data_IF_030776242666
#
_entry.id   IF_030776242666
#
_cell.length_a   1.000
_cell.length_b   1.000
_cell.length_c   1.000
_cell.angle_alpha   90.00
_cell.angle_beta   90.00
_cell.angle_gamma   90.00
#
_symmetry.space_group_name_H-M   'P 1'
#
loop_
_entity.id
_entity.type
_entity.pdbx_description
1 polymer ?
#
# COMPACT_ATOMS: atom_id res chain seq x y z
N UNK A 1 -4.22 -30.41 24.33
CA UNK A 1 -3.48 -29.51 22.84
C UNK A 1 -2.85 -30.20 22.03
N UNK A 2 -2.18 -31.57 22.19
CA UNK A 2 -1.64 -31.69 20.89
C UNK A 2 -2.50 -32.58 19.71
N UNK A 3 -3.45 -32.75 19.94
CA UNK A 3 -4.30 -33.33 19.31
C UNK A 3 -5.42 -32.52 18.62
N UNK A 4 -5.36 -31.56 19.61
CA UNK A 4 -6.62 -30.34 18.90
C UNK A 4 -5.36 -29.43 17.94
N UNK A 5 -4.73 -29.18 18.09
CA UNK A 5 -3.52 -28.66 17.32
C UNK A 5 -2.99 -28.98 15.91
N UNK A 6 -2.97 -30.77 15.86
CA UNK A 6 -2.72 -31.53 14.71
C UNK A 6 -4.05 -31.31 13.83
N UNK A 7 -5.77 -31.31 14.81
CA UNK A 7 -6.73 -31.15 13.89
C UNK A 7 -6.62 -29.80 13.41
N UNK A 8 -6.43 -28.57 13.69
CA UNK A 8 -6.13 -27.13 13.32
C UNK A 8 -5.56 -27.40 12.15
N UNK A 9 -4.03 -27.61 12.07
CA UNK A 9 -3.33 -27.76 11.19
C UNK A 9 -3.37 -28.65 9.72
N UNK A 10 -4.47 -29.60 10.32
CA UNK A 10 -5.05 -30.22 9.16
C UNK A 10 -6.13 -29.91 8.50
N UNK A 11 -7.24 -29.27 9.19
CA UNK A 11 -8.02 -28.13 8.51
C UNK A 11 -7.72 -27.07 7.65
N UNK A 12 -6.70 -26.38 8.30
CA UNK A 12 -6.09 -25.80 7.49
C UNK A 12 -5.08 -25.58 6.48
N UNK A 13 -4.51 -27.11 6.25
CA UNK A 13 -4.16 -27.65 5.09
C UNK A 13 -4.94 -28.07 4.26
N UNK A 14 -5.97 -28.35 4.73
CA UNK A 14 -7.10 -28.62 3.69
C UNK A 14 -7.89 -27.87 3.43
N UNK A 15 -8.28 -26.30 4.26
CA UNK A 15 -8.59 -25.23 3.64
C UNK A 15 -7.71 -24.84 2.15
N UNK A 16 -6.21 -24.43 2.80
CA UNK A 16 -5.47 -24.13 1.82
C UNK A 16 -5.25 -25.02 0.32
N UNK A 17 -5.22 -26.29 0.11
CA UNK A 17 -5.34 -27.45 -0.70
C UNK A 17 -6.84 -26.81 -1.54
N UNK A 18 -7.53 -26.35 -1.00
CA UNK A 18 -9.23 -26.00 -1.58
C UNK A 18 -8.88 -24.13 -1.80
N UNK A 19 -8.03 -23.83 -1.81
CA UNK A 19 -8.11 -22.34 -2.40
C UNK A 19 -6.83 -22.67 -3.51
N UNK A 20 -6.16 -22.98 -3.16
CA UNK A 20 -5.05 -23.76 -4.45
C UNK A 20 -6.04 -23.91 -5.51
N UNK A 21 -6.87 -24.69 -5.53
CA UNK A 21 -7.97 -25.50 -6.56
C UNK A 21 -8.46 -23.95 -6.98
N UNK A 22 -8.83 -23.51 -5.71
CA UNK A 22 -9.64 -21.98 -6.57
C UNK A 22 -9.30 -21.61 -6.97
N UNK A 23 -7.92 -20.87 -6.87
CA UNK A 23 -7.02 -20.18 -7.48
C UNK A 23 -7.21 -20.53 -8.78
N UNK A 24 -6.50 -21.71 -9.44
CA UNK A 24 -6.51 -22.51 -10.38
C UNK A 24 -7.93 -21.91 -11.64
N UNK A 25 -9.22 -22.25 -11.08
CA UNK A 25 -10.22 -21.93 -11.55
C UNK A 25 -10.65 -20.50 -12.03
N UNK A 26 -10.20 -19.24 -10.65
CA UNK A 26 -10.21 -18.11 -11.14
C UNK A 26 -9.02 -17.44 -12.25
N UNK A 27 -7.74 -17.85 -11.93
CA UNK A 27 -6.80 -17.98 -12.91
C UNK A 27 -7.07 -17.71 -14.30
N UNK A 28 -7.91 -19.05 -14.75
CA UNK A 28 -8.76 -19.29 -15.87
C UNK A 28 -9.85 -18.09 -16.80
N UNK A 29 -11.09 -17.91 -15.47
CA UNK A 29 -11.59 -17.00 -14.98
C UNK A 29 -11.15 -15.95 -15.59
N UNK A 30 -10.31 -15.19 -14.93
CA UNK A 30 -9.18 -13.82 -15.53
C UNK A 30 -8.68 -14.00 -16.79
N UNK A 31 -7.97 -14.85 -17.19
CA UNK A 31 -7.33 -14.77 -18.44
C UNK A 31 -8.65 -15.30 -19.89
N UNK A 32 -9.49 -15.70 -19.35
CA UNK A 32 -11.12 -15.62 -20.17
C UNK A 32 -11.78 -14.35 -20.01
N UNK A 33 -11.94 -13.33 -19.51
CA UNK A 33 -11.94 -11.85 -19.19
C UNK A 33 -11.57 -11.06 -19.10
N UNK A 34 -10.13 -11.46 -19.53
CA UNK A 34 -9.04 -10.31 -20.10
C UNK A 34 -9.12 -10.62 -21.63
N UNK A 35 -9.85 -11.70 -21.99
CA UNK A 35 -9.59 -11.81 -23.85
C UNK A 35 -10.83 -10.79 -24.51
N UNK A 36 -11.85 -11.40 -23.56
CA UNK A 36 -13.25 -10.39 -23.22
C UNK A 36 -13.32 -8.80 -23.37
N UNK A 37 -12.46 -8.28 -22.39
CA UNK A 37 -11.83 -6.64 -22.51
C UNK A 37 -11.08 -6.71 -23.83
N UNK A 38 -10.20 -6.98 -23.87
CA UNK A 38 -9.83 -6.83 -25.15
C UNK A 38 -9.93 -6.47 -26.40
N UNK A 39 -10.92 -7.85 -26.25
CA UNK A 39 -12.02 -7.64 -28.00
C UNK A 39 -13.06 -6.42 -28.23
N UNK A 40 -13.61 -6.13 -26.46
CA UNK A 40 -14.59 -5.35 -26.59
C UNK A 40 -13.86 -3.65 -26.56
N UNK A 41 -12.70 -3.46 -26.13
CA UNK A 41 -12.21 -2.48 -26.08
C UNK A 41 -11.42 -2.03 -27.71
N UNK A 42 -11.19 -2.94 -28.63
CA UNK A 42 -10.34 -2.97 -29.93
C UNK A 42 -11.18 -1.66 -30.53
N UNK A 43 -12.85 -2.56 -31.22
CA UNK A 43 -13.80 -1.59 -31.75
C UNK A 43 -14.42 -0.03 -30.79
N UNK A 44 -14.04 0.08 -29.32
CA UNK A 44 -14.84 1.09 -29.11
C UNK A 44 -13.56 2.24 -28.82
N UNK A 45 -12.42 1.67 -29.10
CA UNK A 45 -10.98 2.56 -29.46
C UNK A 45 -11.04 3.25 -30.93
N UNK A 46 -11.51 2.64 -31.45
CA UNK A 46 -11.24 2.87 -32.70
C UNK A 46 -12.88 3.38 -33.51
N UNK A 47 -13.85 3.72 -32.44
CA UNK A 47 -14.88 4.09 -32.79
C UNK A 47 -14.95 5.98 -31.70
N UNK A 48 -13.43 5.95 -30.99
CA UNK A 48 -13.21 6.81 -29.98
C UNK A 48 -12.28 7.56 -31.01
N UNK A 49 -11.57 7.51 -31.67
CA UNK A 49 -10.45 7.95 -32.79
C UNK A 49 -11.26 9.11 -33.24
N UNK A 50 -12.49 8.81 -33.77
CA UNK A 50 -13.21 9.48 -34.71
C UNK A 50 -13.63 11.05 -33.45
N UNK A 51 -13.49 10.71 -32.64
CA UNK A 51 -14.30 11.96 -31.49
C UNK A 51 -13.32 12.56 -31.25
N UNK A 52 -11.87 11.85 -30.83
CA UNK A 52 -10.96 12.34 -30.28
C UNK A 52 -9.94 13.46 -31.65
N UNK A 53 -10.14 13.07 -32.76
CA UNK A 53 -9.50 14.05 -34.17
C UNK A 53 -10.82 15.16 -34.05
N UNK A 54 -11.58 14.88 -34.07
CA UNK A 54 -12.55 15.93 -34.22
C UNK A 54 -12.70 16.95 -32.84
N UNK A 55 -12.28 16.58 -31.52
CA UNK A 55 -12.10 17.46 -30.08
C UNK A 55 -10.91 18.05 -30.65
N UNK A 56 -9.69 17.69 -31.20
CA UNK A 56 -8.54 18.04 -31.51
C UNK A 56 -8.57 19.02 -32.60
N UNK A 57 -8.88 19.17 -33.97
CA UNK A 57 -9.32 20.23 -34.76
C UNK A 57 -9.68 20.85 -34.02
N UNK A 58 -11.10 20.81 -33.30
CA UNK A 58 -11.76 22.06 -33.00
C UNK A 58 -10.96 22.61 -31.57
N UNK A 59 -10.17 21.99 -31.11
CA UNK A 59 -9.12 22.72 -30.15
C UNK A 59 -7.84 23.44 -30.76
N UNK A 60 -7.85 23.17 -32.09
CA UNK A 60 -6.86 23.85 -32.82
C UNK A 60 -7.55 24.73 -33.71
N UNK A 61 -8.78 24.76 -34.46
CA UNK A 61 -9.92 25.77 -34.40
C UNK A 61 -9.56 26.51 -33.95
N UNK A 62 -10.31 26.56 -32.51
CA UNK A 62 -10.34 27.69 -31.06
C UNK A 62 -9.32 28.40 -30.69
N UNK A 63 -7.66 27.79 -30.49
CA UNK A 63 -6.58 28.16 -30.71
C UNK A 63 -6.35 29.08 -31.35
N UNK A 64 -6.66 28.62 -32.71
CA UNK A 64 -6.24 29.74 -33.88
C UNK A 64 -7.14 30.85 -33.97
N UNK A 65 -8.12 30.60 -33.75
CA UNK A 65 -9.60 32.09 -33.66
C UNK A 65 -8.72 32.52 -32.51
N UNK A 66 -8.50 32.22 -31.56
CA UNK A 66 -8.04 32.87 -30.47
C UNK A 66 -6.78 33.69 -30.23
N UNK A 67 -5.94 32.85 -31.21
CA UNK A 67 -4.55 33.84 -31.96
C UNK A 67 -4.91 35.07 -32.74
N UNK A 68 -5.60 34.13 -33.76
CA UNK A 68 -5.84 35.49 -34.48
C UNK A 68 -6.86 37.10 -33.92
N UNK A 69 -7.77 36.52 -33.18
CA UNK A 69 -8.28 37.81 -32.42
C UNK A 69 -7.11 38.33 -31.48
N UNK A 70 -6.36 37.52 -30.85
CA UNK A 70 -5.08 38.22 -29.86
C UNK A 70 -3.96 39.26 -30.33
N UNK A 71 -4.04 38.54 -32.64
CA UNK A 71 -3.02 39.52 -33.11
C UNK A 71 -3.68 40.48 -33.66
N UNK A 72 -5.05 40.67 -33.79
CA UNK A 72 -5.97 41.74 -34.08
C UNK A 72 -5.94 42.96 -33.58
N UNK A 73 -6.07 42.69 -32.03
CA UNK A 73 -6.24 43.12 -30.65
C UNK A 73 -5.54 43.85 -30.67
N UNK A 74 -4.40 43.34 -30.54
CA UNK A 74 -2.77 43.75 -30.62
C UNK A 74 -2.27 44.55 -31.65
N UNK A 75 -2.99 44.79 -32.89
CA UNK A 75 -2.62 45.48 -33.90
C UNK A 75 -3.60 46.68 -33.36
N UNK A 76 -5.15 46.63 -33.54
CA UNK A 76 -5.71 48.00 -33.18
C UNK A 76 -4.72 48.49 -32.22
N UNK A 77 -4.39 47.97 -31.28
CA UNK A 77 -3.95 48.95 -29.80
C UNK A 77 -3.00 49.33 -30.01
N UNK A 78 -1.91 48.40 -31.30
CA UNK A 78 -0.91 49.38 -31.53
C UNK A 78 -0.94 50.53 -32.45
N UNK A 79 -1.54 50.29 -33.76
CA UNK A 79 -2.15 51.17 -34.58
C UNK A 79 -2.86 52.55 -34.12
N UNK A 80 -3.30 52.19 -32.55
CA UNK A 80 -4.01 53.70 -31.62
C UNK A 80 -3.01 54.63 -31.25
N UNK A 81 -1.58 53.75 -30.57
CA UNK A 81 -0.47 54.29 -30.54
C UNK A 81 0.44 55.05 -31.33
N UNK A 82 0.63 54.60 -32.30
CA UNK A 82 1.05 55.29 -33.37
C UNK A 82 0.53 56.45 -34.42
N UNK A 83 0.86 57.33 -33.70
CA UNK A 83 0.33 58.64 -34.17
C UNK A 83 1.28 59.17 -35.07
N UNK A 84 1.62 58.63 -35.72
CA UNK A 84 2.30 59.43 -36.76
C UNK A 84 2.36 58.23 -37.75
N UNK A 85 2.49 57.12 -37.57
CA UNK A 85 2.18 55.93 -38.64
C UNK A 85 3.30 55.81 -39.64
N UNK A 86 4.58 56.04 -38.80
CA UNK A 86 5.68 55.53 -39.33
C UNK A 86 6.35 53.83 -38.96
N UNK A 87 5.07 53.55 -38.33
CA UNK A 87 5.13 51.79 -37.58
C UNK A 87 6.17 51.45 -36.69
N UNK A 88 6.24 52.14 -35.61
CA UNK A 88 7.12 52.24 -34.51
C UNK A 88 6.78 53.08 -33.62
N UNK A 89 6.37 52.39 -32.39
CA UNK A 89 6.00 53.28 -31.29
C UNK A 89 7.02 54.05 -30.88
N UNK A 90 6.93 55.13 -30.27
CA UNK A 90 7.92 55.67 -29.98
C UNK A 90 7.86 56.21 -28.34
N UNK A 91 8.59 56.37 -27.24
CA UNK A 91 8.07 56.85 -26.25
C UNK A 91 7.57 58.43 -25.90
N UNK A 92 7.61 58.90 -26.66
CA UNK A 92 7.15 59.98 -26.64
C UNK A 92 5.58 59.91 -26.96
N UNK A 93 4.76 59.12 -28.25
CA UNK A 93 3.72 58.23 -28.32
C UNK A 93 3.06 57.48 -27.06
N UNK A 94 3.71 56.73 -26.66
CA UNK A 94 3.20 56.29 -25.35
C UNK A 94 2.92 56.63 -23.99
N UNK A 95 3.90 58.32 -24.27
CA UNK A 95 3.51 59.15 -22.98
C UNK A 95 1.98 60.22 -23.49
N UNK A 96 2.22 60.00 -24.38
CA UNK A 96 0.69 60.70 -25.07
C UNK A 96 -0.39 60.29 -25.10
N UNK A 97 -0.37 59.14 -24.37
CA UNK A 97 -2.12 57.96 -23.79
C UNK A 97 -2.14 57.65 -22.76
N UNK A 98 -3.11 58.74 -22.51
CA UNK A 98 -3.46 58.60 -20.58
C UNK A 98 -3.33 57.10 -20.36
N UNK A 99 -3.97 56.23 -20.32
CA UNK A 99 -4.68 54.72 -20.54
C UNK A 99 -3.52 54.21 -19.57
N UNK A 100 -2.23 54.87 -20.00
CA UNK A 100 -0.80 54.51 -19.24
C UNK A 100 -0.37 55.00 -18.07
N UNK A 101 -1.27 56.12 -17.77
CA UNK A 101 -1.45 56.88 -16.48
C UNK A 101 -2.24 56.55 -15.58
N UNK A 102 -1.32 55.26 -14.44
CA UNK A 102 -1.85 54.35 -13.68
C UNK A 102 -1.87 55.18 -12.13
N UNK A 103 -1.25 56.28 -11.87
CA UNK A 103 -1.18 56.54 -10.87
C UNK A 103 -2.38 57.90 -10.89
N UNK A 104 -3.02 58.40 -11.89
CA UNK A 104 -4.19 59.27 -12.53
C UNK A 104 -3.50 60.91 -12.10
N UNK A 105 -2.02 61.25 -12.21
CA UNK A 105 -1.86 62.41 -11.85
C UNK A 105 -1.80 62.86 -13.19
N UNK A 106 -1.88 63.18 -14.56
CA UNK A 106 -2.31 63.47 -15.75
C UNK A 106 -1.31 63.75 -16.62
N UNK A 107 -0.09 62.76 -16.17
CA UNK A 107 1.23 62.94 -16.58
C UNK A 107 1.74 61.34 -17.02
N UNK A 108 1.91 60.58 -18.59
CA UNK A 108 2.79 59.78 -18.41
C UNK A 108 4.40 60.27 -17.61
N UNK A 109 4.77 58.96 -16.90
CA UNK A 109 6.26 59.06 -16.37
C UNK A 109 6.89 58.10 -17.25
N UNK A 110 8.12 58.37 -17.31
CA UNK A 110 8.93 57.65 -18.20
C UNK A 110 9.41 56.33 -17.02
N UNK A 111 9.25 56.06 -16.39
CA UNK A 111 8.77 54.79 -15.66
C UNK A 111 6.99 53.87 -15.64
N UNK A 112 6.15 54.66 -15.73
CA UNK A 112 4.84 54.21 -16.53
C UNK A 112 4.92 53.54 -17.97
N UNK A 113 5.40 54.24 -18.53
CA UNK A 113 5.79 54.49 -20.25
C UNK A 113 6.42 53.21 -20.16
N UNK A 114 7.62 52.56 -19.27
CA UNK A 114 8.46 51.45 -19.58
C UNK A 114 8.25 50.58 -18.40
N UNK A 115 6.93 50.65 -17.80
CA UNK A 115 6.59 49.14 -16.98
C UNK A 115 5.61 48.88 -17.76
N UNK A 116 4.98 48.85 -19.26
CA UNK A 116 3.78 48.40 -19.76
C UNK A 116 5.00 47.48 -20.58
N UNK A 117 5.54 47.33 -20.74
CA UNK A 117 6.65 46.22 -21.67
C UNK A 117 7.75 45.81 -20.98
N UNK A 118 7.77 44.29 -20.28
CA UNK A 118 8.70 43.53 -20.25
C UNK A 118 8.41 42.24 -20.69
N UNK A 119 7.32 42.49 -21.23
CA UNK A 119 6.36 41.05 -22.25
C UNK A 119 6.31 40.94 -23.44
N UNK A 120 6.11 41.79 -24.27
CA UNK A 120 5.85 42.35 -25.77
C UNK A 120 6.71 42.76 -26.64
N UNK A 121 8.40 43.11 -26.36
CA UNK A 121 9.21 43.11 -28.00
C UNK A 121 10.48 42.33 -27.60
N UNK A 122 10.66 40.95 -27.90
CA UNK A 122 11.49 40.72 -28.60
C UNK A 122 11.17 39.41 -29.10
N UNK A 123 10.20 38.95 -29.67
CA UNK A 123 10.28 37.62 -30.82
C UNK A 123 9.81 37.51 -31.96
N UNK A 124 10.24 38.56 -32.99
CA UNK A 124 9.78 38.66 -34.19
C UNK A 124 10.90 38.57 -35.36
N UNK A 125 11.51 37.04 -35.17
CA UNK A 125 12.05 36.10 -36.62
C UNK A 125 11.55 35.34 -37.00
N UNK A 126 11.17 35.16 -38.26
CA UNK A 126 10.31 33.79 -38.55
C UNK A 126 10.63 32.75 -38.24
N UNK A 127 9.68 31.52 -38.14
CA UNK A 127 10.03 29.94 -37.94
C UNK A 127 10.72 29.53 -38.82
N UNK A 128 11.82 28.66 -38.72
CA UNK A 128 11.93 27.51 -39.69
C UNK A 128 11.03 26.31 -39.30
N UNK A 129 11.15 25.80 -40.42
CA UNK A 129 10.13 24.66 -40.77
C UNK A 129 11.44 23.48 -40.59
N UNK A 130 10.56 22.33 -39.52
CA UNK A 130 11.50 20.95 -39.23
C UNK A 130 10.90 20.18 -39.95
N UNK A 131 11.11 19.54 -41.40
CA UNK A 131 10.94 18.02 -41.64
C UNK A 131 12.48 17.30 -41.67
N UNK A 132 12.69 16.26 -41.26
CA UNK A 132 12.95 15.33 -41.45
C UNK A 132 14.72 15.58 -42.81
N UNK A 133 15.64 14.90 -42.31
CA UNK A 133 16.56 13.59 -42.98
C UNK A 133 17.83 13.54 -42.19
N UNK A 134 18.06 12.29 -41.86
CA UNK A 134 19.41 11.96 -42.14
C UNK A 134 20.94 12.65 -41.75
N UNK A 135 21.26 11.73 -40.59
CA UNK A 135 22.82 11.44 -40.42
C UNK A 135 23.82 11.31 -41.64
N UNK A 136 25.52 10.82 -41.80
CA UNK A 136 26.05 10.98 -40.21
C UNK A 136 27.72 11.60 -39.99
N UNK A 137 28.01 10.85 -39.12
CA UNK A 137 29.97 11.04 -39.45
C UNK A 137 30.69 11.93 -38.18
N UNK A 138 31.51 11.29 -37.08
CA UNK A 138 32.96 11.68 -36.92
C UNK A 138 33.18 12.94 -36.47
N UNK A 139 33.57 13.19 -35.51
CA UNK A 139 35.12 12.40 -34.99
C UNK A 139 35.11 13.28 -33.55
N UNK A 140 36.31 11.79 -32.63
CA UNK A 140 36.50 12.20 -31.27
C UNK A 140 36.87 13.99 -30.37
N UNK A 141 36.73 13.63 -29.38
CA UNK A 141 37.55 13.67 -28.25
C UNK A 141 37.34 13.43 -26.80
N UNK A 142 37.81 12.27 -26.35
CA UNK A 142 37.92 11.63 -25.23
C UNK A 142 38.17 12.70 -24.05
N UNK A 143 37.81 12.39 -23.01
CA UNK A 143 38.30 12.60 -21.37
C UNK A 143 37.55 11.65 -20.29
N UNK A 144 38.43 10.30 -20.71
CA UNK A 144 38.48 9.73 -19.21
C UNK A 144 38.34 10.01 -17.75
N UNK A 145 37.24 8.89 -17.49
CA UNK A 145 36.82 8.96 -16.05
C UNK A 145 36.98 7.04 -15.62
N UNK A 146 37.54 6.59 -14.87
CA UNK A 146 37.81 5.61 -14.07
C UNK A 146 36.39 4.99 -13.26
N UNK A 147 36.43 3.98 -13.50
CA UNK A 147 35.47 2.89 -12.34
C UNK A 147 35.42 2.28 -11.49
N UNK A 148 35.38 2.87 -10.56
CA UNK A 148 35.11 1.24 -9.30
C UNK A 148 34.04 1.73 -8.18
N UNK A 149 32.91 1.11 -7.97
CA UNK A 149 32.31 0.34 -6.35
C UNK A 149 31.21 1.88 -6.05
N UNK A 150 29.61 1.19 -6.27
CA UNK A 150 29.27 0.80 -4.85
C UNK A 150 27.86 0.60 -5.36
N UNK A 151 27.72 -0.64 -5.02
CA UNK A 151 26.81 -1.70 -5.07
C UNK A 151 25.58 -1.39 -4.65
N UNK A 152 24.31 -0.37 -4.67
CA UNK A 152 23.22 -0.50 -3.94
C UNK A 152 22.05 -0.79 -4.30
N UNK A 153 21.75 -1.92 -4.51
CA UNK A 153 20.28 -2.63 -4.59
C UNK A 153 19.25 -1.47 -3.94
N UNK A 154 18.51 -1.09 -4.75
CA UNK A 154 17.38 -0.74 -4.90
C UNK A 154 16.35 -1.29 -4.77
N UNK A 155 15.93 -1.45 -3.59
CA UNK A 155 14.39 -1.83 -2.95
C UNK A 155 13.57 -1.24 -3.70
N UNK A 156 12.65 -1.89 -4.26
CA UNK A 156 11.30 -1.58 -5.01
C UNK A 156 10.35 -1.61 -4.30
N UNK A 157 10.17 -0.28 -2.98
CA UNK A 157 9.16 -0.09 -1.70
C UNK A 157 8.17 -0.14 -2.65
N UNK A 158 7.20 -0.75 -2.35
CA UNK A 158 5.59 -0.50 -2.72
C UNK A 158 5.09 0.47 -1.88
N UNK A 159 4.45 1.31 -2.22
CA UNK A 159 3.65 2.43 -1.96
C UNK A 159 2.46 2.42 -2.13
N UNK A 160 1.68 1.19 -2.14
CA UNK A 160 0.07 1.13 -2.63
C UNK A 160 -0.34 2.00 -0.84
N UNK A 161 -0.94 2.97 -0.66
CA UNK A 161 -2.37 3.64 -0.11
C UNK A 161 -2.30 5.28 0.57
N UNK A 162 -2.84 6.23 -0.95
CA UNK A 162 -3.55 7.26 -0.38
C UNK A 162 -4.59 7.69 -1.23
N UNK A 163 -5.82 6.55 -0.55
CA UNK A 163 -7.02 7.01 -1.44
C UNK A 163 -8.29 7.25 -0.04
N UNK A 164 -7.87 8.81 0.27
CA UNK A 164 -8.61 9.29 1.16
C UNK A 164 -9.11 10.53 1.24
N UNK A 165 -9.27 10.82 0.23
CA UNK A 165 -9.40 12.73 0.24
C UNK A 165 -11.18 12.89 0.51
N UNK A 166 -11.28 13.18 1.72
CA UNK A 166 -12.57 13.39 2.56
C UNK A 166 -12.84 14.89 2.02
N UNK A 167 -14.16 15.07 1.42
CA UNK A 167 -13.95 16.12 1.23
C UNK A 167 -14.78 17.55 2.24
N UNK A 168 -13.60 18.37 2.05
CA UNK A 168 -13.74 19.50 2.72
C UNK A 168 -14.68 20.28 1.71
N UNK A 169 -15.77 20.37 2.24
CA UNK A 169 -16.39 21.58 1.54
C UNK A 169 -15.58 22.85 1.49
N UNK A 170 -15.26 23.64 0.76
CA UNK A 170 -14.91 24.47 -0.08
C UNK A 170 -15.70 25.19 -1.10
N UNK A 171 -16.55 26.02 -0.51
CA UNK A 171 -17.46 26.40 -1.80
C UNK A 171 -16.30 27.54 -2.27
N UNK A 172 -15.83 27.16 -3.38
CA UNK A 172 -15.97 28.30 -4.73
C UNK A 172 -16.66 27.98 -6.01
N UNK A 173 -17.69 28.34 -6.34
CA UNK A 173 -18.50 27.88 -7.42
C UNK A 173 -18.22 28.67 -9.03
N UNK A 174 -16.79 27.53 -9.43
CA UNK A 174 -16.65 27.41 -10.45
C UNK A 174 -17.54 25.91 -10.66
N UNK A 175 -18.66 26.28 -11.59
CA UNK A 175 -19.43 24.85 -12.39
C UNK A 175 -18.31 24.63 -13.41
N UNK A 176 -17.60 23.57 -12.85
CA UNK A 176 -17.20 22.69 -14.03
C UNK A 176 -18.11 21.53 -14.36
N UNK A 177 -19.09 22.32 -15.59
CA UNK A 177 -19.92 21.56 -16.65
C UNK A 177 -19.01 20.72 -17.18
N UNK A 178 -18.57 19.26 -16.49
CA UNK A 178 -18.14 18.43 -17.41
C UNK A 178 -18.88 18.00 -18.64
N UNK A 179 -19.44 18.43 -19.78
CA UNK A 179 -18.97 18.02 -20.79
C UNK A 179 -19.40 16.81 -21.29
N UNK A 180 -20.59 16.63 -21.33
CA UNK A 180 -20.64 14.75 -21.22
C UNK A 180 -20.45 14.89 -22.62
N UNK A 181 -19.36 14.28 -23.44
CA UNK A 181 -19.50 14.23 -24.80
C UNK A 181 -20.79 12.88 -25.24
N UNK A 182 -21.84 13.19 -25.58
CA UNK A 182 -22.58 13.07 -25.89
C UNK A 182 -22.20 11.85 -27.47
N UNK A 183 -21.80 10.79 -27.59
CA UNK A 183 -21.54 9.57 -28.34
C UNK A 183 -22.90 9.44 -29.74
N UNK A 184 -22.63 8.85 -30.52
CA UNK A 184 -23.78 8.30 -31.09
C UNK A 184 -23.93 6.89 -30.54
N UNK A 185 -25.18 6.66 -31.19
CA UNK A 185 -25.68 5.53 -30.09
C UNK A 185 -25.32 4.40 -30.50
N UNK A 186 -24.56 4.11 -31.92
CA UNK A 186 -23.59 3.10 -31.86
C UNK A 186 -22.07 2.76 -31.31
N UNK A 187 -21.49 3.98 -30.76
CA UNK A 187 -20.13 4.65 -30.45
C UNK A 187 -20.84 4.13 -29.00
N UNK A 188 -21.70 4.65 -28.69
CA UNK A 188 -22.34 4.25 -27.30
C UNK A 188 -22.53 2.94 -26.60
N UNK A 189 -23.07 2.42 -27.42
CA UNK A 189 -23.15 0.57 -27.38
C UNK A 189 -21.83 -0.26 -27.06
N UNK A 190 -20.49 0.04 -27.61
CA UNK A 190 -19.36 0.18 -27.57
C UNK A 190 -18.69 -0.17 -26.45
N UNK A 191 -18.55 1.21 -26.43
CA UNK A 191 -18.16 2.24 -24.80
C UNK A 191 -19.17 1.32 -23.53
N UNK A 192 -20.67 0.83 -23.46
CA UNK A 192 -21.34 0.07 -22.41
C UNK A 192 -20.32 -1.09 -22.47
N UNK A 193 -20.19 -1.95 -23.75
CA UNK A 193 -20.01 -3.50 -23.68
C UNK A 193 -18.52 -3.02 -23.37
N UNK A 194 -17.85 -2.39 -23.67
CA UNK A 194 -15.73 -2.12 -22.72
C UNK A 194 -16.17 -2.01 -21.50
N UNK A 195 -17.17 -1.01 -21.03
CA UNK A 195 -17.16 -1.05 -19.75
C UNK A 195 -17.40 -2.16 -18.84
N UNK A 196 -18.57 -3.13 -19.59
CA UNK A 196 -19.03 -4.40 -18.87
C UNK A 196 -17.79 -5.20 -18.85
N UNK A 197 -17.03 -5.54 -20.05
CA UNK A 197 -15.73 -6.20 -20.30
C UNK A 197 -14.84 -5.87 -18.97
N UNK A 198 -14.35 -4.64 -18.68
CA UNK A 198 -13.69 -3.68 -17.94
C UNK A 198 -13.97 -4.36 -16.41
N UNK A 199 -15.21 -4.04 -16.04
CA UNK A 199 -15.68 -4.31 -15.05
C UNK A 199 -16.09 -5.73 -14.44
N UNK A 200 -15.69 -6.58 -15.39
CA UNK A 200 -15.87 -8.31 -15.16
C UNK A 200 -14.49 -8.94 -15.33
N UNK A 201 -13.35 -7.97 -16.25
CA UNK A 201 -11.92 -8.40 -15.66
C UNK A 201 -11.70 -8.11 -13.91
N UNK A 202 -12.00 -6.90 -13.81
CA UNK A 202 -11.75 -6.18 -12.74
C UNK A 202 -12.32 -7.34 -11.32
N UNK A 203 -13.35 -7.99 -11.53
CA UNK A 203 -13.87 -8.89 -10.75
C UNK A 203 -13.20 -9.91 -10.45
N UNK A 204 -12.92 -10.49 -11.72
CA UNK A 204 -11.73 -11.52 -11.93
C UNK A 204 -10.29 -11.49 -11.13
N UNK A 205 -10.54 -10.62 -11.87
CA UNK A 205 -8.77 -9.96 -11.03
C UNK A 205 -8.63 -9.74 -9.16
N UNK A 206 -9.68 -8.77 -8.85
CA UNK A 206 -9.51 -8.57 -7.54
C UNK A 206 -10.19 -10.06 -7.03
N UNK A 207 -10.53 -11.21 -7.47
CA UNK A 207 -10.75 -12.93 -6.99
C UNK A 207 -9.66 -13.27 -6.35
N UNK A 208 -8.30 -13.14 -8.02
CA UNK A 208 -7.26 -13.81 -7.96
C UNK A 208 -6.46 -13.03 -6.78
N UNK A 209 -6.49 -11.74 -6.47
CA UNK A 209 -5.51 -11.07 -5.54
C UNK A 209 -6.32 -11.64 -4.16
N UNK A 210 -7.37 -11.48 -3.95
CA UNK A 210 -8.24 -12.29 -2.51
C UNK A 210 -7.54 -13.56 -2.12
N UNK A 211 -7.49 -14.75 -3.26
CA UNK A 211 -7.21 -16.05 -2.89
C UNK A 211 -5.55 -15.80 -2.97
N UNK A 212 -4.65 -15.21 -3.99
CA UNK A 212 -3.44 -15.25 -3.27
C UNK A 212 -2.94 -14.89 -2.00
N UNK A 213 -3.77 -13.92 -1.67
CA UNK A 213 -3.61 -13.02 0.07
C UNK A 213 -4.15 -14.32 0.72
N UNK A 214 -5.23 -14.84 0.70
CA UNK A 214 -5.39 -16.28 1.86
C UNK A 214 -4.89 -17.18 1.91
N UNK A 215 -4.04 -17.76 0.56
CA UNK A 215 -3.25 -18.30 0.23
C UNK A 215 -1.64 -18.01 1.28
N UNK A 216 -1.52 -16.37 0.77
CA UNK A 216 0.00 -16.41 1.55
C UNK A 216 -0.21 -16.27 3.22
N UNK A 217 -1.60 -16.11 3.90
CA UNK A 217 -1.73 -15.91 5.03
C UNK A 217 -1.70 -17.72 5.35
N UNK A 218 -2.54 -18.44 5.09
CA UNK A 218 -2.28 -19.81 5.01
C UNK A 218 -1.21 -20.25 5.23
N UNK A 219 -0.22 -19.95 4.46
CA UNK A 219 1.38 -20.52 4.74
C UNK A 219 1.67 -20.23 5.04
N UNK A 220 1.96 -18.52 5.53
CA UNK A 220 2.90 -18.23 6.81
C UNK A 220 2.45 -18.90 8.00
N UNK A 221 1.02 -19.01 8.13
CA UNK A 221 0.14 -19.62 9.44
C UNK A 221 0.97 -21.47 9.62
N UNK A 222 1.14 -21.90 8.12
CA UNK A 222 1.69 -23.27 8.73
C UNK A 222 3.22 -23.40 9.14
N UNK A 223 3.69 -22.08 8.39
CA UNK A 223 5.36 -22.50 8.85
C UNK A 223 5.40 -21.57 10.40
N UNK A 224 4.83 -21.22 10.79
CA UNK A 224 5.24 -20.33 12.30
C UNK A 224 5.61 -21.97 13.15
N UNK A 225 6.25 -21.49 13.94
CA UNK A 225 6.41 -22.48 14.98
C UNK A 225 5.13 -22.73 16.42
N UNK A 226 4.31 -23.58 16.42
CA UNK A 226 3.73 -24.04 17.38
C UNK A 226 4.11 -25.04 18.14
N UNK A 227 5.83 -24.84 18.75
CA UNK A 227 5.65 -26.08 19.38
C UNK A 227 5.72 -27.64 18.67
N UNK A 228 7.02 -28.65 19.58
CA UNK A 228 7.35 -29.58 18.28
C UNK A 228 6.37 -30.41 18.25
N UNK A 229 5.30 -30.89 18.88
CA UNK A 229 4.29 -31.62 18.55
C UNK A 229 2.59 -30.50 18.06
N UNK A 230 2.87 -29.13 17.79
CA UNK A 230 2.08 -28.33 17.70
C UNK A 230 1.07 -28.45 18.58
N UNK A 231 0.94 -28.25 19.58
CA UNK A 231 0.66 -28.03 21.36
C UNK A 231 0.36 -26.70 21.37
N UNK A 232 0.48 -25.95 20.85
CA UNK A 232 0.36 -24.34 21.17
C UNK A 232 -0.45 -23.74 20.14
N UNK A 233 -0.66 -24.71 18.63
CA UNK A 233 -1.61 -24.04 17.64
C UNK A 233 -2.83 -23.51 18.08
N UNK A 234 -3.36 -23.75 18.97
CA UNK A 234 -5.14 -23.60 19.87
C UNK A 234 -4.85 -22.27 19.94
N UNK A 235 -3.95 -21.75 20.35
CA UNK A 235 -3.68 -20.29 20.75
C UNK A 235 -4.16 -19.17 19.34
N UNK A 236 -3.72 -19.70 18.22
CA UNK A 236 -3.53 -18.83 16.60
C UNK A 236 -4.86 -18.50 16.77
N UNK A 237 -5.03 -17.32 16.46
CA UNK A 237 -6.37 -16.46 16.54
C UNK A 237 -7.48 -15.88 17.61
N UNK A 238 -6.96 -16.88 18.86
CA UNK A 238 -7.23 -16.36 20.24
C UNK A 238 -6.71 -14.97 20.66
N UNK A 239 -7.44 -14.41 21.41
CA UNK A 239 -6.93 -13.09 22.21
C UNK A 239 -7.39 -13.44 23.50
N UNK A 240 -6.72 -12.68 24.49
CA UNK A 240 -6.54 -12.99 25.91
C UNK A 240 -6.70 -11.90 26.68
N UNK A 241 -7.25 -11.32 27.05
CA UNK A 241 -7.03 -10.16 28.01
C UNK A 241 -6.94 -9.76 29.77
N UNK A 242 -6.36 -9.26 30.08
CA UNK A 242 -6.03 -8.87 31.60
C UNK A 242 -6.06 -7.52 31.33
N UNK A 243 -6.67 -6.95 33.05
CA UNK A 243 -7.09 -5.38 32.98
C UNK A 243 -6.80 -5.28 34.28
N UNK A 244 -5.86 -4.27 34.72
CA UNK A 244 -5.55 -3.42 35.66
C UNK A 244 -6.00 -2.47 36.39
N UNK A 245 -5.56 -1.43 36.45
CA UNK A 245 -5.86 -0.15 37.38
C UNK A 245 -6.33 0.95 36.44
N UNK A 246 -5.36 0.67 35.48
CA UNK A 246 -4.87 1.80 34.50
C UNK A 246 -5.32 1.48 33.08
N UNK A 247 -4.81 0.13 32.23
CA UNK A 247 -4.95 -0.42 31.19
C UNK A 247 -5.22 -1.85 31.11
N UNK A 248 -6.14 -1.97 29.84
CA UNK A 248 -6.62 -3.58 29.49
C UNK A 248 -5.15 -3.90 28.27
N UNK A 249 -4.60 -4.88 28.98
CA UNK A 249 -3.35 -5.94 28.10
C UNK A 249 -4.51 -6.57 27.19
N UNK A 250 -4.12 -6.89 26.07
CA UNK A 250 -4.37 -8.11 25.10
C UNK A 250 -3.32 -8.82 24.70
N UNK A 251 -3.35 -10.56 24.80
CA UNK A 251 -2.43 -11.13 24.57
C UNK A 251 -2.86 -11.70 23.13
N UNK A 252 -2.51 -11.91 21.62
CA UNK A 252 -3.08 -12.39 21.13
C UNK A 252 -1.51 -13.62 20.51
N UNK A 253 -1.42 -15.15 20.99
CA UNK A 253 -0.41 -15.96 21.19
C UNK A 253 0.09 -16.05 19.02
N UNK A 254 0.80 -15.59 18.53
CA UNK A 254 1.73 -16.07 17.45
C UNK A 254 0.72 -14.84 16.42
N UNK A 255 0.90 -13.28 16.71
CA UNK A 255 0.20 -12.25 16.10
C UNK A 255 0.86 -11.38 16.90
N UNK A 256 0.08 -10.56 18.17
CA UNK A 256 0.43 -9.36 18.70
C UNK A 256 0.07 -9.22 20.04
N UNK A 257 1.26 -8.68 20.74
CA UNK A 257 0.58 -8.23 21.78
C UNK A 257 0.56 -6.54 22.21
N UNK A 258 -0.77 -6.10 22.96
CA UNK A 258 -1.49 -4.86 23.03
C UNK A 258 -1.82 -4.08 24.51
N UNK A 259 -1.44 -2.95 24.32
CA UNK A 259 -1.92 -2.18 25.32
C UNK A 259 -3.35 -1.10 25.32
N UNK A 260 -4.49 -1.41 26.04
CA UNK A 260 -5.02 0.88 25.72
C UNK A 260 -5.56 0.71 27.14
N UNK A 261 -5.66 1.89 27.18
CA UNK A 261 -5.75 2.78 28.59
C UNK A 261 -7.47 2.75 28.66
N UNK A 262 -7.86 2.36 30.22
CA UNK A 262 -9.72 2.28 30.98
C UNK A 262 -10.24 3.90 30.55
N UNK A 263 -9.20 4.92 30.20
CA UNK A 263 -9.80 6.48 30.03
C UNK A 263 -10.47 6.18 28.61
N UNK A 264 -10.36 5.46 27.79
CA UNK A 264 -10.36 5.54 25.89
C UNK A 264 -9.15 5.92 25.68
N UNK A 265 -8.57 5.78 24.41
CA UNK A 265 -7.56 6.55 23.72
C UNK A 265 -7.30 4.91 22.20
N UNK A 266 -6.63 5.06 21.75
CA UNK A 266 -5.44 4.25 20.37
C UNK A 266 -5.27 3.16 21.57
N UNK A 267 -5.07 1.90 20.94
CA UNK A 267 -4.46 0.68 21.05
C UNK A 267 -3.30 1.09 20.48
N UNK A 268 -1.83 1.24 21.88
CA UNK A 268 -0.68 1.00 21.45
C UNK A 268 -0.30 -0.80 21.50
N UNK A 269 0.70 -0.83 20.58
CA UNK A 269 0.98 -2.11 20.29
C UNK A 269 2.25 -2.38 20.91
N UNK A 270 2.29 -2.95 21.69
CA UNK A 270 3.67 -3.70 22.83
C UNK A 270 4.58 -4.62 22.09
N UNK A 271 4.70 -5.29 21.36
CA UNK A 271 5.20 -6.07 19.77
C UNK A 271 4.02 -7.26 19.15
N UNK A 272 5.03 -7.43 18.07
CA UNK A 272 4.51 -8.51 17.20
C UNK A 272 5.32 -9.81 17.47
N UNK A 273 4.79 -11.04 18.03
CA UNK A 273 5.41 -12.36 17.69
C UNK A 273 6.60 -12.40 16.88
N UNK A 274 7.45 -13.03 17.82
CA UNK A 274 9.09 -13.17 17.31
C UNK A 274 9.47 -14.65 17.61
N UNK A 275 9.83 -15.00 18.56
CA UNK A 275 10.23 -16.61 18.79
C UNK A 275 10.29 -16.81 20.42
N UNK A 276 10.63 -18.23 20.39
CA UNK A 276 10.55 -18.73 21.70
C UNK A 276 11.64 -18.89 22.24
N UNK A 277 11.67 -18.67 23.59
CA UNK A 277 12.36 -18.89 24.28
C UNK A 277 12.38 -20.10 25.32
N UNK A 278 13.23 -19.75 26.59
CA UNK A 278 13.13 -21.09 27.40
C UNK A 278 12.68 -22.22 27.25
N UNK A 279 13.03 -22.97 25.84
CA UNK A 279 12.54 -24.41 25.77
C UNK A 279 11.20 -24.30 25.88
N UNK A 280 10.31 -23.67 25.28
CA UNK A 280 8.84 -23.01 24.79
C UNK A 280 8.10 -23.06 26.05
N UNK A 281 8.69 -22.19 26.96
CA UNK A 281 8.44 -21.66 27.99
C UNK A 281 7.75 -20.12 27.94
N UNK A 282 8.53 -19.50 27.35
CA UNK A 282 8.49 -18.39 26.83
C UNK A 282 8.43 -17.55 25.48
N UNK A 283 7.74 -16.59 25.29
CA UNK A 283 7.29 -16.31 24.13
C UNK A 283 8.01 -14.80 23.94
N UNK A 284 8.69 -14.51 22.90
CA UNK A 284 9.16 -13.00 22.82
C UNK A 284 8.61 -12.31 21.92
N UNK A 285 7.51 -11.10 22.23
CA UNK A 285 7.17 -10.27 21.02
C UNK A 285 8.11 -8.57 21.01
N UNK A 286 8.20 -7.97 19.66
CA UNK A 286 9.21 -7.65 19.66
C UNK A 286 8.87 -6.18 18.53
N UNK A 287 9.40 -5.41 18.08
CA UNK A 287 8.93 -3.96 17.14
C UNK A 287 7.41 -3.63 17.35
N UNK A 288 7.30 -3.35 18.99
CA UNK A 288 6.09 -2.81 18.99
C UNK A 288 6.26 -1.30 18.85
N UNK A 289 5.33 -0.19 19.41
CA UNK A 289 5.59 0.99 18.74
C UNK A 289 6.45 1.76 19.85
N UNK A 290 6.66 3.15 19.01
CA UNK A 290 8.48 3.68 19.65
C UNK A 290 7.33 4.49 20.62
N UNK A 291 9.04 4.08 21.75
CA UNK A 291 8.61 4.75 23.09
C UNK A 291 9.89 5.86 22.96
N UNK A 292 8.46 6.65 23.56
CA UNK A 292 9.59 8.33 23.82
C UNK A 292 10.98 8.20 24.95
N UNK A 293 12.23 8.21 24.58
CA UNK A 293 13.28 8.28 25.36
C UNK A 293 13.58 6.48 25.42
N UNK A 294 13.33 5.80 24.70
CA UNK A 294 13.45 4.07 24.93
C UNK A 294 13.13 3.41 23.81
N UNK A 295 13.28 1.70 23.95
CA UNK A 295 13.74 1.24 23.20
C UNK A 295 11.94 0.67 22.53
N UNK A 296 11.77 0.53 20.87
CA UNK A 296 10.53 0.29 20.29
C UNK A 296 10.20 -1.04 21.76
N UNK A 297 9.17 -0.48 21.81
CA UNK A 297 8.45 -1.46 23.05
C UNK A 297 7.91 -3.05 22.94
N UNK A 298 8.59 -4.04 23.80
CA UNK A 298 8.56 -5.49 23.72
C UNK A 298 7.83 -6.20 24.88
N UNK A 299 7.70 -7.24 24.39
CA UNK A 299 7.10 -8.09 25.46
C UNK A 299 7.59 -9.55 25.79
N UNK A 300 7.72 -10.10 26.74
CA UNK A 300 8.07 -11.38 27.08
C UNK A 300 6.69 -11.82 27.69
N UNK A 301 6.38 -12.73 27.74
CA UNK A 301 5.01 -13.45 27.74
C UNK A 301 5.82 -14.95 28.25
N UNK A 302 5.70 -14.96 29.75
CA UNK A 302 6.21 -16.02 30.50
C UNK A 302 5.02 -16.92 30.53
N UNK A 303 5.24 -18.66 29.95
CA UNK A 303 3.91 -19.54 29.75
C UNK A 303 4.26 -20.57 31.26
N UNK A 304 2.77 -20.47 32.52
CA UNK A 304 2.98 -20.84 33.35
C UNK A 304 1.31 -22.20 33.49
N UNK A 305 2.34 -23.17 34.22
CA UNK A 305 1.08 -24.51 33.72
C UNK A 305 -0.10 -23.88 35.05
N UNK A 306 -1.78 -23.89 33.92
CA UNK A 306 -2.95 -23.79 34.81
C UNK A 306 -3.88 -24.95 34.19
N UNK A 307 -4.96 -24.61 34.95
CA UNK A 307 -5.86 -25.39 34.23
C UNK A 307 -7.08 -24.47 32.58
N UNK A 308 -6.81 -23.42 32.68
CA UNK A 308 -7.21 -22.67 32.02
C UNK A 308 -6.21 -22.12 31.06
N UNK A 309 -6.45 -21.15 29.54
CA UNK A 309 -5.79 -20.35 29.01
C UNK A 309 -6.47 -18.92 29.18
N UNK A 310 -5.19 -18.35 30.20
CA UNK A 310 -5.55 -16.45 30.48
C UNK A 310 -4.72 -15.99 30.61
N UNK A 311 -4.27 -14.46 30.63
CA UNK A 311 -3.43 -13.76 30.82
C UNK A 311 -3.62 -13.11 32.38
N UNK A 312 -2.54 -13.85 33.32
CA UNK A 312 -2.55 -13.79 34.76
C UNK A 312 -1.97 -12.40 35.24
N UNK A 313 -1.43 -12.02 34.43
CA UNK A 313 -0.77 -10.70 34.63
C UNK A 313 0.24 -9.86 33.45
N UNK A 314 -0.02 -8.76 33.57
CA UNK A 314 0.72 -7.47 32.88
C UNK A 314 1.57 -6.96 33.46
N UNK A 315 3.12 -6.48 33.27
CA UNK A 315 3.72 -5.56 34.25
C UNK A 315 5.22 -5.39 33.33
N UNK A 316 5.15 -3.83 33.80
CA UNK A 316 6.18 -3.13 32.99
C UNK A 316 7.46 -3.21 33.89
N UNK A 317 8.39 -3.83 34.33
CA UNK A 317 9.63 -3.82 34.88
C UNK A 317 10.49 -2.76 34.46
N UNK A 318 10.81 -2.72 33.45
CA UNK A 318 12.10 -1.50 32.39
C UNK A 318 10.73 -1.02 31.97
N UNK A 319 11.38 0.89 31.56
CA UNK A 319 10.32 1.08 31.05
C UNK A 319 10.09 0.66 28.97
N UNK A 320 8.97 0.32 28.80
CA UNK A 320 8.84 0.20 27.31
C UNK A 320 9.04 -1.89 27.25
N UNK A 321 9.34 -2.22 28.13
CA UNK A 321 9.93 -3.79 28.15
C UNK A 321 8.89 -4.24 29.55
N UNK A 322 7.93 -5.23 28.77
CA UNK A 322 6.45 -6.06 29.78
C UNK A 322 7.15 -7.37 29.71
N UNK A 323 6.30 -7.55 30.89
CA UNK A 323 6.73 -8.86 31.62
C UNK A 323 4.91 -9.30 31.50
N UNK A 324 4.46 -10.70 30.89
CA UNK A 324 3.03 -11.12 30.90
C UNK A 324 3.42 -11.98 31.35
N UNK A 325 2.65 -12.85 32.00
CA UNK A 325 2.25 -14.43 32.43
C UNK A 325 0.81 -14.97 32.10
N UNK A 326 1.12 -15.74 30.92
CA UNK A 326 -0.10 -16.48 30.09
C UNK A 326 0.05 -18.16 31.09
N UNK A 327 -1.25 -18.50 31.84
CA UNK A 327 -1.35 -19.53 32.28
C UNK A 327 -2.24 -20.15 31.15
N UNK A 328 -1.61 -21.79 31.15
CA UNK A 328 -1.88 -22.57 30.38
C UNK A 328 -1.97 -24.05 30.47
N UNK A 329 -2.61 -25.15 30.29
CA UNK A 329 -2.43 -26.59 30.54
C UNK A 329 -1.41 -27.09 29.39
N UNK A 330 -0.61 -26.30 28.66
CA UNK A 330 -0.13 -26.69 27.38
C UNK A 330 0.89 -27.21 27.80
N UNK A 331 1.41 -26.26 28.88
CA UNK A 331 2.97 -26.53 30.05
C UNK A 331 2.61 -27.19 31.07
N UNK A 332 1.87 -27.72 31.61
CA UNK A 332 1.93 -28.60 32.60
C UNK A 332 2.17 -29.97 32.30
N UNK A 333 3.53 -30.27 33.34
CA UNK A 333 4.04 -31.07 33.27
C UNK A 333 3.59 -32.82 34.05
N UNK A 334 2.91 -33.80 32.53
CA UNK A 334 1.94 -35.26 32.65
C UNK A 334 1.44 -34.97 31.21
N UNK A 335 2.58 -34.38 30.45
CA UNK A 335 1.87 -34.45 28.66
C UNK A 335 3.25 -35.02 28.07
N UNK A 336 4.41 -35.22 28.83
CA UNK A 336 5.58 -36.19 28.35
C UNK A 336 5.38 -37.75 27.51
N UNK A 337 5.63 -37.87 26.02
CA UNK A 337 5.68 -39.06 25.86
C UNK A 337 6.54 -39.72 27.01
N UNK A 338 6.29 -41.07 27.13
CA UNK A 338 7.48 -41.90 28.55
C UNK A 338 8.77 -41.75 27.67
N UNK A 339 9.81 -41.38 28.52
CA UNK A 339 11.26 -40.92 28.28
C UNK A 339 11.63 -43.00 28.27
N UNK A 340 12.15 -43.64 26.97
CA UNK A 340 12.58 -44.49 27.18
C UNK A 340 13.60 -45.35 28.41
N UNK A 341 13.48 -44.01 29.46
CA UNK A 341 14.44 -44.50 30.92
C UNK A 341 13.61 -45.17 31.62
N UNK A 342 12.32 -45.24 32.34
CA UNK A 342 11.40 -45.58 33.22
C UNK A 342 11.11 -47.28 32.65
N UNK A 343 11.30 -47.82 31.64
CA UNK A 343 10.82 -49.45 30.60
C UNK A 343 12.20 -50.47 31.48
N UNK A 344 13.16 -49.67 31.86
CA UNK A 344 14.62 -50.71 32.43
C UNK A 344 13.45 -51.20 33.98
N UNK A 345 13.01 -50.07 34.73
CA UNK A 345 12.76 -50.19 36.30
C UNK A 345 11.48 -50.91 36.85
N UNK A 346 10.54 -51.37 35.84
CA UNK A 346 9.33 -51.82 36.44
C UNK A 346 9.64 -54.18 36.01
N UNK A 347 10.41 -53.87 34.86
CA UNK A 347 10.71 -55.46 34.78
C UNK A 347 11.21 -56.13 36.22
N UNK A 348 12.26 -55.02 36.99
CA UNK A 348 13.11 -55.90 37.65
C UNK A 348 12.31 -55.83 39.02
N UNK A 349 11.38 -55.31 39.54
CA UNK A 349 10.22 -55.41 40.22
C UNK A 349 9.25 -56.73 40.58
N UNK A 350 8.71 -57.00 39.44
CA UNK A 350 7.58 -58.02 39.18
C UNK A 350 8.32 -58.88 39.29
N UNK A 351 9.41 -59.16 38.57
CA UNK A 351 10.28 -60.59 38.87
C UNK A 351 10.92 -60.69 40.32
N UNK A 352 10.64 -59.82 41.26
CA UNK A 352 11.13 -60.24 42.05
C UNK A 352 9.93 -60.64 43.31
N UNK A 353 8.84 -60.35 42.84
CA UNK A 353 7.49 -60.31 43.85
C UNK A 353 6.95 -61.91 43.46
N UNK A 354 7.67 -62.23 42.25
CA UNK A 354 7.10 -63.92 41.56
C UNK A 354 7.86 -64.90 41.96
N UNK A 355 8.97 -64.94 42.74
CA UNK A 355 10.01 -65.79 43.79
C UNK A 355 10.27 -65.82 44.45
N UNK A 356 8.82 -64.66 45.05
CA UNK A 356 8.74 -64.96 46.94
C UNK A 356 7.50 -65.55 46.99
N UNK A 357 6.86 -65.84 45.90
CA UNK A 357 5.53 -66.34 46.30
C UNK A 357 5.53 -68.20 45.83
N UNK A 358 6.42 -68.72 45.40
CA UNK A 358 7.06 -70.19 44.88
C UNK A 358 7.98 -70.73 46.12
N UNK A 359 8.48 -70.07 46.93
CA UNK A 359 9.30 -70.51 48.01
C UNK A 359 8.48 -71.20 49.08
N UNK A 360 7.09 -70.80 49.81
CA UNK A 360 5.98 -70.78 50.60
C UNK A 360 5.28 -72.16 50.08
N UNK A 361 5.53 -73.10 49.41
CA UNK A 361 4.37 -74.58 49.01
C UNK A 361 5.58 -75.79 49.16
N UNK A 362 6.62 -76.13 49.86
CA UNK A 362 6.80 -77.31 49.78
C UNK A 362 7.25 -77.12 51.68
N UNK A 363 6.40 -77.36 52.50
CA UNK A 363 6.67 -77.88 54.35
C UNK A 363 5.67 -79.52 54.44
#
# INVERSE_FOLDING_TARGET
>A
MIEQGRNIKMEKQNKIAQIKLELESAEAIKADRESLKEAAEAPESQALEKYRDAEDAKKVAEKAVASAKNEAEAKEVFDSLDGDSDGRLTKEEIQADDTYDTNRDGTVSEEEAGESNADAASEHSSPPLDDDLASPETDESAEDYDPELDDEQTEEDDEDDLDEDEDTADDDGSQHQSLEVVYDEHTQTLVDAANVARSSFQEAADRVKELNRELMEGQESLEKDYGPEDEFRVFEGNCYEYTDREYNYKLCPFDKASQSAKSGGGETSLGKWGEWQDNYRSMKYSNGQGCWNGPNRSTTVRLECGIENLLVSATEPNKCEYHFVFMTPAVCEGNEPPTLQQQGQQEEVEGQEERVADAHTEL
#
